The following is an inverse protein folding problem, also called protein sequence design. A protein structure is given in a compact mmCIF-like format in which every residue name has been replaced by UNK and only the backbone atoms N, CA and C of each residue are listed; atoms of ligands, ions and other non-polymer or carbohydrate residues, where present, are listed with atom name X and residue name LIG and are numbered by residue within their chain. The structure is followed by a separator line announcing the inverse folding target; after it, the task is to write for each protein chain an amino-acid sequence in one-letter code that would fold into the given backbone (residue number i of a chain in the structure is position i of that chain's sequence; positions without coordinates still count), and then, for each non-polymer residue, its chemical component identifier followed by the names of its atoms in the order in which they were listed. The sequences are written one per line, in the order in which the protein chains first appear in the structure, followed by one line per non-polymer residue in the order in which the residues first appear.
data_IF_298644601545
#
_entry.id   IF_298644601545
#
_cell.length_a   1.000
_cell.length_b   1.000
_cell.length_c   1.000
_cell.angle_alpha   90.00
_cell.angle_beta   90.00
_cell.angle_gamma   90.00
#
_symmetry.space_group_name_H-M   'P 1'
#
loop_
_entity.id
_entity.type
_entity.pdbx_description
1 polymer ?
#
# COMPACT_ATOMS: atom_id res chain seq x y z
N UNK A 1 26.10 14.06 1.00
CA UNK A 1 25.94 13.19 2.39
C UNK A 1 24.78 12.19 2.13
N UNK A 2 24.75 10.71 1.89
CA UNK A 2 24.19 9.67 1.94
C UNK A 2 23.28 9.38 3.26
N UNK A 3 22.51 10.33 3.17
CA UNK A 3 21.36 9.72 4.12
C UNK A 3 20.87 8.54 4.19
N UNK A 4 21.37 8.24 5.10
CA UNK A 4 21.21 6.37 4.93
C UNK A 4 19.52 6.41 5.00
N UNK A 5 18.66 5.47 4.05
CA UNK A 5 17.12 5.69 3.93
C UNK A 5 17.39 5.14 5.89
N UNK A 6 15.92 5.78 6.19
CA UNK A 6 15.86 5.54 7.72
C UNK A 6 14.76 4.08 7.66
N UNK A 7 15.55 3.31 8.79
CA UNK A 7 15.73 1.74 8.91
C UNK A 7 13.95 1.71 9.27
N UNK A 8 13.01 0.91 8.40
CA UNK A 8 11.21 0.48 9.89
C UNK A 8 11.56 0.76 10.60
N UNK A 9 10.72 0.92 10.82
CA UNK A 9 10.32 0.71 12.69
C UNK A 9 10.53 -0.85 13.20
N UNK A 10 11.04 -0.95 14.03
CA UNK A 10 11.01 -2.81 14.91
C UNK A 10 9.25 -3.20 14.67
N UNK A 11 9.05 -4.37 15.19
CA UNK A 11 7.45 -5.02 14.90
C UNK A 11 7.70 -4.80 16.35
N UNK A 12 6.51 -4.50 16.28
CA UNK A 12 5.24 -4.46 18.01
C UNK A 12 6.11 -2.81 18.47
N UNK A 13 6.24 -1.93 17.75
CA UNK A 13 6.34 -0.42 18.07
C UNK A 13 5.04 0.10 18.09
N UNK A 14 4.43 0.24 19.55
CA UNK A 14 3.58 0.66 19.59
C UNK A 14 3.05 2.70 19.52
N UNK A 15 1.88 2.88 19.06
CA UNK A 15 2.03 4.22 19.11
C UNK A 15 0.32 4.61 20.13
N UNK A 16 0.68 5.80 20.14
CA UNK A 16 -0.40 6.40 20.64
C UNK A 16 -0.97 7.89 20.57
N UNK A 17 -2.48 7.83 20.38
CA UNK A 17 -3.08 8.95 19.46
C UNK A 17 -4.68 8.65 19.83
N UNK A 18 -5.67 9.40 19.44
CA UNK A 18 -6.88 9.64 20.29
C UNK A 18 -7.83 10.07 19.28
N UNK A 19 -9.07 9.36 18.91
CA UNK A 19 -10.00 9.50 18.56
C UNK A 19 -10.01 11.07 18.24
N UNK A 20 -10.41 11.71 16.92
CA UNK A 20 -10.63 13.06 17.19
C UNK A 20 -11.74 13.66 17.46
N UNK A 21 -12.78 12.99 17.04
CA UNK A 21 -14.39 12.92 17.38
C UNK A 21 -14.68 13.08 19.02
N UNK A 22 -13.92 11.60 19.76
CA UNK A 22 -14.47 11.73 21.41
C UNK A 22 -13.20 11.66 22.16
N UNK A 23 -12.16 12.41 21.50
CA UNK A 23 -10.62 11.88 22.24
C UNK A 23 -10.55 10.21 22.83
N UNK A 24 -10.73 9.45 22.46
CA UNK A 24 -11.05 8.02 23.26
C UNK A 24 -9.19 7.83 22.61
N UNK A 25 -8.94 7.17 23.82
CA UNK A 25 -7.22 7.32 23.47
C UNK A 25 -7.11 5.61 23.01
N UNK A 26 -6.23 5.30 21.87
CA UNK A 26 -5.67 4.24 21.14
C UNK A 26 -3.96 3.92 21.80
N UNK A 27 -4.12 2.34 21.43
CA UNK A 27 -2.44 1.79 21.67
C UNK A 27 -2.57 0.98 20.36
N UNK A 28 -1.67 1.07 19.45
CA UNK A 28 -1.78 0.07 18.85
C UNK A 28 -0.79 -0.03 18.16
N UNK A 29 -0.04 -0.84 17.33
CA UNK A 29 1.09 -1.47 16.22
C UNK A 29 0.55 -1.01 14.67
N UNK A 30 1.51 0.33 14.27
CA UNK A 30 0.77 0.70 13.14
C UNK A 30 1.61 -0.12 11.98
N UNK A 31 0.88 -0.51 10.50
CA UNK A 31 1.72 -0.61 9.22
C UNK A 31 0.93 -0.14 8.60
N UNK A 32 1.51 -0.12 6.97
CA UNK A 32 1.18 0.16 5.98
C UNK A 32 0.74 -0.95 5.17
N UNK A 33 -0.37 -0.82 4.45
CA UNK A 33 -0.54 -1.97 3.42
C UNK A 33 -0.94 -1.23 2.68
N UNK A 34 -0.88 -1.73 1.26
CA UNK A 34 -0.81 -1.06 -0.03
C UNK A 34 -1.44 -1.87 -1.19
N UNK A 35 -1.97 -1.41 -1.96
CA UNK A 35 -2.98 -1.69 -3.19
C UNK A 35 -2.34 -0.95 -4.39
N UNK A 36 -2.07 -2.10 -5.47
CA UNK A 36 -1.91 -1.33 -6.76
C UNK A 36 -3.08 -1.29 -7.33
N UNK A 37 -3.22 -0.11 -8.28
CA UNK A 37 -4.66 -0.25 -9.30
C UNK A 37 -5.32 -0.96 -9.89
N UNK A 38 -6.46 -1.63 -9.10
CA UNK A 38 -7.44 -2.21 -9.70
C UNK A 38 -7.09 -4.09 -9.73
N UNK A 39 -6.28 -4.19 -8.47
CA UNK A 39 -5.91 -5.10 -8.12
C UNK A 39 -6.98 -6.60 -7.80
N UNK A 40 -8.03 -5.62 -6.55
CA UNK A 40 -8.89 -6.26 -6.10
C UNK A 40 -10.03 -6.42 -7.34
N UNK A 41 -10.01 -6.31 -8.28
CA UNK A 41 -10.79 -6.83 -9.65
C UNK A 41 -10.28 -8.84 -9.50
N UNK A 42 -9.22 -8.80 -9.41
CA UNK A 42 -8.62 -10.17 -9.25
C UNK A 42 -8.75 -10.96 -8.18
N UNK A 43 -9.42 -10.76 -6.71
CA UNK A 43 -9.52 -11.25 -5.67
C UNK A 43 -9.84 -12.51 -5.66
N UNK A 44 -11.12 -12.79 -6.34
CA UNK A 44 -11.61 -14.00 -6.52
C UNK A 44 -10.89 -15.12 -7.24
N UNK A 45 -10.11 -15.38 -7.93
CA UNK A 45 -8.60 -16.08 -7.86
C UNK A 45 -8.15 -16.65 -6.65
N UNK A 46 -7.84 -18.09 -6.69
CA UNK A 46 -7.35 -18.79 -5.85
C UNK A 46 -6.09 -19.41 -6.80
N UNK A 47 -4.66 -19.68 -5.93
CA UNK A 47 -3.31 -20.20 -6.64
C UNK A 47 -3.85 -21.64 -7.20
N UNK A 48 -5.45 -22.19 -6.53
CA UNK A 48 -5.41 -23.74 -7.82
C UNK A 48 -6.14 -23.08 -8.94
N UNK A 49 -6.78 -21.97 -9.35
CA UNK A 49 -6.60 -21.25 -10.73
C UNK A 49 -5.87 -21.16 -11.22
N UNK A 50 -5.09 -20.01 -10.94
CA UNK A 50 -4.06 -19.12 -11.95
C UNK A 50 -3.38 -19.21 -10.82
N UNK A 51 -1.93 -19.44 -11.87
CA UNK A 51 -0.29 -18.77 -11.08
C UNK A 51 -0.14 -17.43 -11.16
N UNK A 52 0.52 -17.15 -10.31
CA UNK A 52 0.56 -15.60 -9.69
C UNK A 52 1.12 -14.95 -10.83
N UNK A 53 2.09 -15.46 -12.09
CA UNK A 53 2.97 -15.21 -12.97
C UNK A 53 1.56 -14.87 -14.19
N UNK A 54 0.72 -15.32 -14.41
CA UNK A 54 -0.33 -15.58 -15.30
C UNK A 54 -1.46 -14.30 -15.00
N UNK A 55 -1.86 -14.08 -13.79
CA UNK A 55 -2.49 -13.41 -13.05
C UNK A 55 -1.75 -12.07 -13.08
N UNK A 56 -0.33 -11.92 -13.03
CA UNK A 56 0.29 -10.40 -13.16
C UNK A 56 0.38 -9.89 -14.58
N UNK A 57 0.36 -10.96 -15.67
CA UNK A 57 0.17 -10.25 -16.55
C UNK A 57 -1.07 -10.02 -17.32
N UNK A 58 -2.00 -10.88 -16.83
CA UNK A 58 -3.42 -10.28 -17.02
C UNK A 58 -3.99 -9.00 -16.17
N UNK A 59 -3.35 -9.17 -15.21
CA UNK A 59 -3.45 -7.63 -14.72
C UNK A 59 -2.99 -6.68 -15.26
N UNK A 60 -1.66 -6.63 -15.40
CA UNK A 60 -0.69 -5.79 -16.07
C UNK A 60 -1.54 -5.62 -17.43
N UNK A 61 -1.41 -6.29 -18.43
CA UNK A 61 -2.61 -5.74 -19.54
C UNK A 61 -3.48 -4.83 -19.39
N UNK A 62 -4.56 -5.18 -17.89
CA UNK A 62 -5.90 -4.18 -17.82
C UNK A 62 -5.12 -2.75 -17.62
N UNK A 63 -4.28 -2.34 -16.46
CA UNK A 63 -3.93 -1.50 -15.96
C UNK A 63 -2.58 -0.65 -16.40
N UNK A 64 -1.99 -1.46 -17.26
CA UNK A 64 -0.81 -0.30 -17.98
C UNK A 64 -1.83 0.67 -18.75
N UNK A 65 -0.11 1.56 -18.50
CA UNK A 65 -0.51 2.71 -19.29
C UNK A 65 -1.92 3.40 -18.88
N UNK A 66 -2.96 2.98 -18.08
CA UNK A 66 -4.25 3.79 -18.11
C UNK A 66 -3.77 5.24 -16.99
N UNK A 67 -2.28 5.29 -16.51
CA UNK A 67 -2.29 6.74 -15.86
C UNK A 67 -1.53 7.56 -16.51
N UNK A 68 -0.93 7.06 -17.76
CA UNK A 68 -0.35 7.46 -18.49
C UNK A 68 -0.84 8.23 -19.50
N UNK A 69 -2.17 7.64 -19.89
CA UNK A 69 -3.09 8.14 -20.79
C UNK A 69 -4.15 9.04 -20.23
N UNK A 70 -4.45 9.08 -18.60
CA UNK A 70 -4.67 10.11 -18.18
C UNK A 70 -4.11 11.30 -17.89
N UNK A 71 -2.70 11.64 -17.75
CA UNK A 71 -2.16 12.61 -17.16
C UNK A 71 -0.37 12.06 -18.13
N UNK A 72 -0.06 12.47 -19.40
CA UNK A 72 0.97 11.69 -19.61
C UNK A 72 1.92 12.98 -18.98
N UNK A 73 1.84 13.73 -18.74
CA UNK A 73 2.83 14.83 -18.10
C UNK A 73 3.56 14.22 -16.93
N UNK A 74 2.68 13.47 -16.22
CA UNK A 74 2.43 13.15 -14.79
C UNK A 74 3.47 11.62 -14.85
N UNK A 75 3.17 10.91 -15.54
CA UNK A 75 3.54 9.57 -15.79
C UNK A 75 3.65 8.79 -16.54
N UNK A 76 4.37 7.69 -16.64
CA UNK A 76 5.34 6.78 -17.31
C UNK A 76 4.41 5.93 -18.27
N UNK A 77 4.63 5.25 -19.39
CA UNK A 77 4.21 4.25 -19.73
C UNK A 77 4.61 2.97 -18.67
N UNK A 78 3.56 2.54 -18.29
CA UNK A 78 3.76 1.39 -17.22
C UNK A 78 3.32 1.81 -15.90
N UNK A 79 3.43 3.19 -15.49
CA UNK A 79 2.87 3.37 -14.22
C UNK A 79 1.65 3.21 -14.03
N UNK A 80 1.70 2.43 -12.52
CA UNK A 80 0.39 2.06 -11.74
C UNK A 80 0.45 2.90 -10.07
N UNK A 81 -0.92 3.23 -9.94
CA UNK A 81 -0.73 3.85 -8.91
C UNK A 81 -1.07 3.03 -7.73
N UNK A 82 -0.57 3.81 -6.26
CA UNK A 82 -0.19 2.73 -5.28
C UNK A 82 -1.12 3.60 -3.83
N UNK A 83 -2.18 2.49 -3.73
CA UNK A 83 -3.34 3.54 -2.53
C UNK A 83 -2.44 2.74 -1.42
N UNK A 84 -2.51 3.50 -0.38
CA UNK A 84 -1.96 3.67 1.11
C UNK A 84 -2.91 3.23 1.79
N UNK A 85 -3.33 2.52 2.85
CA UNK A 85 -3.68 2.17 3.99
C UNK A 85 -3.04 2.10 5.68
N UNK A 86 -2.97 2.98 6.44
CA UNK A 86 -2.61 2.35 7.79
C UNK A 86 -3.88 1.82 8.42
N UNK A 87 -3.21 0.49 9.00
CA UNK A 87 -3.55 -0.80 9.77
C UNK A 87 -2.95 -1.08 11.01
N UNK A 88 -3.21 -2.27 11.79
CA UNK A 88 -3.42 -2.83 13.01
C UNK A 88 -2.21 -4.25 12.06
N UNK A 89 -1.10 -5.19 12.60
CA UNK A 89 -0.89 -5.79 11.87
C UNK A 89 -2.01 -7.18 11.75
N UNK A 90 -2.92 -7.01 12.20
CA UNK A 90 -3.78 -8.26 12.12
C UNK A 90 -4.40 -7.80 11.07
N UNK A 91 -4.92 -6.70 10.86
CA UNK A 91 -5.99 -6.09 9.67
C UNK A 91 -6.92 -5.78 10.62
N UNK A 92 -7.25 -6.10 11.90
CA UNK A 92 -8.22 -5.88 13.08
C UNK A 92 -8.41 -4.16 13.37
N UNK A 93 -9.62 -3.70 13.62
CA UNK A 93 -9.46 -2.55 14.31
C UNK A 93 -9.37 -0.82 13.33
N UNK A 94 -8.05 -0.69 13.13
CA UNK A 94 -7.68 0.74 12.39
C UNK A 94 -7.89 0.38 10.53
N UNK A 95 -8.39 0.92 9.90
CA UNK A 95 -8.47 0.66 8.72
C UNK A 95 -8.83 2.15 7.81
N UNK A 96 -7.96 3.68 7.93
CA UNK A 96 -7.70 4.15 7.22
C UNK A 96 -6.68 4.68 6.18
N UNK A 97 -7.43 5.49 4.82
CA UNK A 97 -6.10 5.94 3.91
C UNK A 97 -4.82 6.92 4.75
N UNK A 98 -3.48 6.09 4.64
CA UNK A 98 -2.56 6.76 4.72
C UNK A 98 -2.81 8.51 4.63
N UNK A 99 -1.62 9.41 5.44
CA UNK A 99 -1.45 10.61 5.17
C UNK A 99 -0.56 11.06 4.33
N UNK A 100 -0.83 11.99 3.61
CA UNK A 100 0.02 12.85 2.67
C UNK A 100 0.51 11.45 1.20
N UNK A 101 -0.41 10.09 1.03
CA UNK A 101 -0.28 10.01 -0.14
C UNK A 101 -0.99 10.57 -1.33
N UNK A 102 -0.48 10.24 -2.32
CA UNK A 102 -0.86 11.30 -3.32
C UNK A 102 -1.98 10.34 -3.98
N UNK A 103 -3.17 11.07 -4.13
CA UNK A 103 -4.34 10.61 -4.36
C UNK A 103 -4.52 10.18 -6.29
N UNK A 104 -4.80 8.92 -6.35
CA UNK A 104 -4.69 9.14 -7.94
C UNK A 104 -5.82 9.67 -8.69
N UNK A 105 -5.43 9.84 -9.84
CA UNK A 105 -6.87 10.60 -10.84
C UNK A 105 -7.90 10.33 -10.32
N UNK A 106 -8.66 8.93 -10.14
CA UNK A 106 -9.79 8.54 -9.79
C UNK A 106 -10.10 9.04 -8.54
N UNK A 107 -9.20 8.97 -7.93
CA UNK A 107 -10.03 10.12 -6.56
C UNK A 107 -9.70 11.08 -5.99
N UNK A 108 -9.27 12.01 -6.97
CA UNK A 108 -9.32 13.15 -6.94
C UNK A 108 -10.67 13.80 -6.96
N UNK A 109 -11.82 13.12 -7.47
CA UNK A 109 -13.11 13.19 -7.74
C UNK A 109 -13.94 13.05 -6.91
N UNK A 110 -13.65 12.73 -5.73
CA UNK A 110 -14.31 12.20 -4.68
C UNK A 110 -13.77 13.60 -3.86
N UNK A 111 -15.33 13.73 -2.91
CA UNK A 111 -15.04 14.79 -1.44
C UNK A 111 -13.77 14.36 -0.98
N UNK A 112 -13.07 15.73 -0.85
CA UNK A 112 -11.53 15.23 0.04
C UNK A 112 -11.51 13.83 0.57
N UNK A 113 -10.89 13.05 0.54
CA UNK A 113 -11.16 12.24 0.81
C UNK A 113 -10.33 12.25 2.52
N UNK A 114 -11.01 11.79 3.02
CA UNK A 114 -10.84 11.19 4.98
C UNK A 114 -9.36 10.49 4.74
N UNK A 115 -8.70 10.57 5.71
CA UNK A 115 -7.67 10.05 6.04
C UNK A 115 -7.43 9.93 7.24
N UNK A 116 -6.23 8.94 7.92
CA UNK A 116 -5.89 8.45 9.27
C UNK A 116 -6.16 10.12 9.96
N UNK A 117 -5.56 10.74 9.47
CA UNK A 117 -5.37 12.42 10.31
C UNK A 117 -6.76 13.16 10.34
N UNK A 118 -7.56 12.79 9.64
CA UNK A 118 -9.22 13.40 9.42
C UNK A 118 -9.60 12.34 11.10
N UNK A 119 -9.12 11.47 10.91
CA UNK A 119 -10.12 10.74 12.61
C UNK A 119 -9.33 10.29 13.79
N UNK A 120 -8.78 10.56 13.28
CA UNK A 120 -7.04 10.57 14.69
C UNK A 120 -6.28 11.55 15.08
N UNK A 121 -5.73 11.86 15.99
CA UNK A 121 -4.66 12.65 16.49
C UNK A 121 -3.26 11.94 15.45
N UNK A 122 -1.89 12.84 15.40
CA UNK A 122 -1.08 12.62 14.74
C UNK A 122 0.04 11.26 15.69
N UNK A 123 -0.28 10.32 15.57
CA UNK A 123 0.36 9.26 16.63
C UNK A 123 1.72 9.64 17.21
N UNK A 124 2.17 9.34 18.47
CA UNK A 124 3.77 9.25 19.10
C UNK A 124 3.81 8.16 19.84
N UNK A 125 5.13 7.92 19.66
CA UNK A 125 5.73 6.68 20.40
C UNK A 125 5.42 6.31 21.96
N UNK A 126 4.58 5.42 21.58
CA UNK A 126 4.46 4.91 23.32
C UNK A 126 5.43 5.50 24.66
N UNK A 127 6.62 5.29 24.22
CA UNK A 127 8.20 5.43 25.17
C UNK A 127 8.51 6.64 24.94
N UNK A 128 8.91 7.20 23.85
CA UNK A 128 9.94 7.94 23.36
C UNK A 128 8.97 9.66 23.50
N UNK A 129 7.99 9.25 23.06
CA UNK A 129 7.01 10.51 22.82
C UNK A 129 6.93 11.25 21.28
N UNK A 130 8.03 10.80 20.36
CA UNK A 130 8.08 10.91 19.24
C UNK A 130 7.18 10.64 18.32
N UNK A 131 6.76 12.26 17.41
CA UNK A 131 5.97 11.65 16.52
C UNK A 131 6.26 10.76 15.27
N UNK A 132 5.08 10.13 14.88
CA UNK A 132 5.75 8.56 13.98
C UNK A 132 6.33 9.62 12.55
N UNK A 133 6.77 9.02 11.99
CA UNK A 133 7.41 9.18 10.20
C UNK A 133 6.64 7.82 9.93
N UNK A 134 5.72 8.47 8.83
CA UNK A 134 5.33 7.16 8.21
C UNK A 134 6.05 6.80 7.20
N UNK A 135 7.38 7.09 6.30
CA UNK A 135 8.11 6.66 5.65
C UNK A 135 8.53 5.48 6.83
N UNK A 136 8.88 5.56 7.90
CA UNK A 136 9.48 4.15 8.57
C UNK A 136 8.59 3.16 8.89
N UNK A 137 6.85 3.24 8.64
CA UNK A 137 5.83 2.45 9.04
C UNK A 137 6.48 0.95 8.19
N UNK A 138 6.29 -0.30 9.22
CA UNK A 138 6.72 -1.11 7.81
C UNK A 138 5.28 -1.61 7.07
N UNK A 139 5.62 -1.97 6.02
CA UNK A 139 4.99 -2.21 4.77
C UNK A 139 4.72 -3.95 5.12
N UNK A 140 3.55 -3.92 5.18
CA UNK A 140 2.84 -4.96 5.04
C UNK A 140 3.32 -6.49 3.93
N UNK A 141 3.47 -7.52 3.87
CA UNK A 141 3.66 -8.31 2.83
C UNK A 141 2.78 -9.25 2.75
N UNK A 142 2.32 -9.22 1.56
CA UNK A 142 1.56 -10.25 1.53
C UNK A 142 1.70 -11.12 0.50
N UNK A 143 0.52 -12.23 0.70
CA UNK A 143 0.86 -13.86 0.01
C UNK A 143 -0.14 -14.28 -0.78
N UNK A 144 0.34 -14.37 -1.69
CA UNK A 144 -0.66 -15.51 -2.92
C UNK A 144 -0.95 -16.91 -2.40
N UNK A 145 -2.79 -16.91 -1.51
CA UNK A 145 -3.38 -17.68 -0.90
C UNK A 145 -4.55 -17.46 -0.70
N UNK A 146 -5.20 -18.91 -0.38
CA UNK A 146 -6.87 -18.53 -0.20
C UNK A 146 -7.57 -18.35 1.02
N UNK A 147 -6.65 -17.92 1.80
CA UNK A 147 -6.99 -17.25 3.25
C UNK A 147 -6.65 -15.98 4.13
N UNK A 148 -7.42 -15.53 4.90
CA UNK A 148 -7.22 -14.43 5.26
C UNK A 148 -7.70 -12.89 5.11
N UNK A 149 -7.49 -11.71 5.16
CA UNK A 149 -7.73 -10.87 5.08
C UNK A 149 -6.67 -10.09 3.40
N UNK A 150 -5.95 -11.30 3.08
CA UNK A 150 -5.04 -10.95 2.08
C UNK A 150 -5.54 -11.82 1.33
N UNK A 151 -6.55 -12.76 1.06
CA UNK A 151 -6.87 -14.05 0.10
C UNK A 151 -7.15 -13.29 -0.94
N UNK A 152 -6.46 -13.54 -2.09
CA UNK A 152 -6.60 -13.20 -3.59
C UNK A 152 -6.05 -11.95 -3.79
N UNK A 153 -5.40 -11.59 -3.12
CA UNK A 153 -3.74 -10.21 -3.46
C UNK A 153 -2.69 -11.35 -2.66
N UNK A 154 -1.75 -9.76 -3.57
CA UNK A 154 -0.12 -10.64 -3.17
C UNK A 154 0.11 -11.36 -4.43
N UNK A 155 -0.36 -12.02 -5.22
CA UNK A 155 0.07 -12.25 -6.78
C UNK A 155 0.95 -11.13 -7.39
N UNK A 156 0.78 -10.44 -6.89
CA UNK A 156 2.00 -9.26 -7.80
C UNK A 156 3.19 -9.14 -6.74
N UNK A 157 3.61 -9.45 -5.56
CA UNK A 157 5.19 -10.06 -4.46
C UNK A 157 5.15 -11.27 -4.80
N UNK A 158 4.04 -12.56 -5.32
CA UNK A 158 4.44 -13.78 -5.50
C UNK A 158 5.17 -13.74 -7.30
N UNK A 159 4.76 -13.26 -8.11
CA UNK A 159 5.09 -13.34 -9.26
C UNK A 159 6.46 -12.52 -9.93
N UNK A 160 6.77 -11.17 -9.03
CA UNK A 160 8.01 -10.80 -9.38
C UNK A 160 8.79 -10.57 -8.73
N UNK A 161 8.34 -10.88 -6.91
CA UNK A 161 9.17 -10.78 -5.46
C UNK A 161 9.81 -9.11 -5.18
N UNK A 162 8.48 -8.24 -5.31
CA UNK A 162 8.79 -7.18 -5.33
C UNK A 162 7.80 -6.58 -4.56
N UNK A 163 7.89 -5.62 -3.50
CA UNK A 163 7.08 -4.78 -2.81
C UNK A 163 7.53 -3.25 -2.72
N UNK A 164 6.18 -2.23 -2.59
CA UNK A 164 7.08 -1.32 -2.48
C UNK A 164 7.61 -0.42 -1.27
N UNK A 165 7.99 0.34 -1.35
CA UNK A 165 8.34 1.48 -0.19
C UNK A 165 7.13 2.08 0.24
N UNK A 166 7.83 2.58 1.97
CA UNK A 166 6.75 3.00 2.54
C UNK A 166 5.93 4.89 1.82
N UNK A 167 4.90 4.32 0.84
CA UNK A 167 4.10 5.54 0.71
C UNK A 167 4.58 6.17 -1.18
N UNK A 168 5.61 4.62 -1.35
CA UNK A 168 5.79 4.96 -2.91
C UNK A 168 4.24 5.32 -3.67
N UNK A 169 4.31 6.46 -4.42
CA UNK A 169 2.81 6.87 -4.83
C UNK A 169 2.42 5.93 -6.23
N UNK A 170 3.71 5.53 -7.04
CA UNK A 170 3.75 4.39 -8.17
C UNK A 170 4.37 2.99 -8.19
N UNK A 171 3.86 2.20 -9.06
CA UNK A 171 4.99 1.32 -9.81
C UNK A 171 4.94 0.95 -11.16
N UNK A 172 6.39 0.84 -11.70
CA UNK A 172 6.14 1.01 -13.21
C UNK A 172 6.44 -0.73 -13.44
N UNK A 173 5.37 -1.22 -13.72
CA UNK A 173 5.08 -2.88 -14.11
C UNK A 173 6.11 -3.20 -15.06
N UNK A 174 6.80 -2.56 -15.91
CA UNK A 174 7.33 -3.25 -17.39
C UNK A 174 8.24 -2.72 -16.97
N UNK A 175 8.90 -1.93 -15.84
CA UNK A 175 10.67 -1.90 -15.29
C UNK A 175 10.53 -3.59 -14.31
N UNK A 176 9.22 -3.90 -13.52
CA UNK A 176 9.33 -4.67 -12.41
C UNK A 176 9.15 -6.03 -13.44
N UNK A 177 8.81 -6.18 -14.40
CA UNK A 177 8.54 -7.40 -15.14
C UNK A 177 9.93 -7.71 -15.74
N UNK A 178 10.51 -6.57 -16.52
CA UNK A 178 11.86 -6.88 -16.96
C UNK A 178 12.83 -7.16 -15.85
N UNK A 179 12.89 -6.86 -14.44
CA UNK A 179 13.67 -6.97 -13.68
C UNK A 179 13.49 -8.49 -13.15
N UNK A 180 12.09 -9.26 -12.93
CA UNK A 180 11.85 -9.97 -12.42
C UNK A 180 12.58 -11.24 -13.53
N UNK A 181 12.43 -10.86 -14.88
CA UNK A 181 12.44 -11.73 -15.64
C UNK A 181 11.19 -12.34 -16.76
N UNK A 182 10.35 -11.46 -16.23
CA UNK A 182 9.22 -12.03 -17.26
C UNK A 182 8.68 -11.40 -18.38
N UNK A 183 9.11 -11.57 -19.20
CA UNK A 183 8.87 -10.91 -20.60
C UNK A 183 6.69 -10.83 -20.66
N UNK A 184 6.89 -9.96 -21.42
CA UNK A 184 5.28 -9.63 -21.64
C UNK A 184 5.18 -10.66 -22.60
#
# INVERSE_FOLDING_TARGET
MHQAQPHPYPAGTTWLFNAVRNNYPNTFELVLRWEAHDERLFRDHAPSDVDAPALWRQWADNVADYLHAEDPLRYRPGDVHITWTISTPSGIGIAEYAPYYELSPFQKTLPDPEDFLTHYTHPVHAETGERVNWLRLPVVDRRWNTGGQDSGYGFIQEAIGWKPGPLQPVMNVHQLAAAAGIRP
#
